data_IF_135361449387
#
_entry.id   IF_135361449387
#
_cell.length_a   1.000
_cell.length_b   1.000
_cell.length_c   1.000
_cell.angle_alpha   90.00
_cell.angle_beta   90.00
_cell.angle_gamma   90.00
#
_symmetry.space_group_name_H-M   'P 1'
#
loop_
_entity.id
_entity.type
_entity.pdbx_description
1 polymer ?
#
# COMPACT_ATOMS: atom_id res chain seq x y z
N UNK A 1 15.27 13.59 3.68
CA UNK A 1 15.77 11.76 3.25
C UNK A 1 15.87 11.97 2.46
N UNK A 2 16.85 11.06 1.96
CA UNK A 2 17.53 10.83 0.63
C UNK A 2 16.41 10.14 -0.21
N UNK A 3 16.13 11.73 -1.65
CA UNK A 3 15.48 11.05 -2.52
C UNK A 3 15.70 9.86 -3.52
N UNK A 4 15.68 8.70 -2.85
CA UNK A 4 15.90 7.47 -3.30
C UNK A 4 14.60 6.87 -3.89
N UNK A 5 14.16 7.24 -4.98
CA UNK A 5 13.23 6.82 -5.51
C UNK A 5 12.47 5.65 -5.21
N UNK A 6 11.03 5.44 -5.15
CA UNK A 6 10.19 4.02 -5.12
C UNK A 6 10.88 2.78 -5.34
N UNK A 7 12.09 1.80 -4.81
CA UNK A 7 12.71 0.73 -5.18
C UNK A 7 12.29 -0.74 -5.59
N UNK A 8 10.98 -0.36 -6.11
CA UNK A 8 9.78 -1.17 -6.38
C UNK A 8 10.25 -2.47 -8.04
N UNK A 9 11.18 -2.35 -8.39
CA UNK A 9 11.73 -3.06 -9.07
C UNK A 9 12.68 -4.37 -8.34
N UNK A 10 12.65 -3.90 -7.14
CA UNK A 10 13.60 -4.11 -5.88
C UNK A 10 12.60 -5.80 -5.91
N UNK A 11 11.36 -5.97 -5.97
CA UNK A 11 10.54 -6.58 -5.34
C UNK A 11 10.48 -8.03 -5.85
N UNK A 12 10.83 -9.09 -5.39
CA UNK A 12 10.67 -10.65 -5.97
C UNK A 12 9.69 -11.20 -5.43
N UNK A 13 8.56 -10.85 -4.95
CA UNK A 13 7.42 -11.88 -4.31
C UNK A 13 5.89 -10.99 -4.76
N UNK A 14 5.83 -9.69 -4.63
CA UNK A 14 5.05 -9.43 -3.98
C UNK A 14 5.11 -7.84 -5.55
N UNK A 15 5.00 -8.62 -7.29
CA UNK A 15 5.50 -8.38 -7.95
C UNK A 15 3.71 -7.50 -8.78
N UNK A 16 2.58 -8.22 -8.27
CA UNK A 16 1.55 -8.00 -9.34
C UNK A 16 1.18 -6.19 -8.69
N UNK A 17 1.72 -5.61 -7.85
CA UNK A 17 1.72 -4.63 -7.19
C UNK A 17 2.14 -3.30 -8.37
N UNK A 18 3.31 -3.65 -8.83
CA UNK A 18 3.98 -3.21 -9.88
C UNK A 18 2.39 -2.74 -11.49
N UNK A 19 1.91 -3.63 -11.70
CA UNK A 19 0.62 -3.50 -12.25
C UNK A 19 -0.29 -2.38 -12.10
N UNK A 20 -0.40 -2.02 -10.97
CA UNK A 20 -1.52 -1.09 -10.36
C UNK A 20 -1.05 0.38 -11.11
N UNK A 21 -2.21 1.05 -11.33
CA UNK A 21 -2.27 2.25 -12.25
C UNK A 21 -1.85 3.09 -11.45
N UNK A 22 -2.20 3.46 -9.93
CA UNK A 22 -1.53 4.17 -8.89
C UNK A 22 -0.44 4.19 -8.45
N UNK A 23 -0.26 2.73 -8.34
CA UNK A 23 1.85 2.68 -7.82
C UNK A 23 2.40 3.17 -9.75
N UNK A 24 2.15 2.68 -10.34
CA UNK A 24 2.66 3.34 -11.99
C UNK A 24 2.91 4.78 -11.60
N UNK A 25 1.93 5.56 -11.68
CA UNK A 25 1.89 6.90 -10.88
C UNK A 25 2.59 7.24 -10.28
N UNK A 26 2.78 6.76 -9.10
CA UNK A 26 3.74 7.15 -8.35
C UNK A 26 5.04 6.94 -8.41
N UNK A 27 5.04 6.05 -8.81
CA UNK A 27 6.79 5.74 -10.01
C UNK A 27 7.17 7.20 -11.09
N UNK A 28 6.00 6.95 -11.81
CA UNK A 28 6.41 8.22 -12.69
C UNK A 28 6.76 9.88 -12.08
N UNK A 29 5.36 9.63 -10.82
CA UNK A 29 5.19 11.08 -10.05
C UNK A 29 7.09 11.33 -9.51
N UNK A 30 7.92 10.24 -9.06
CA UNK A 30 9.06 10.50 -8.46
C UNK A 30 10.31 10.59 -9.42
N UNK A 31 9.90 10.19 -10.36
CA UNK A 31 10.75 9.99 -11.43
C UNK A 31 11.24 11.44 -12.01
N UNK A 32 9.91 11.99 -12.22
CA UNK A 32 9.24 13.39 -12.88
C UNK A 32 9.81 14.30 -11.96
N UNK A 33 9.91 14.06 -10.79
CA UNK A 33 10.52 15.05 -9.37
C UNK A 33 12.18 14.76 -9.57
N UNK A 34 12.36 13.64 -10.33
CA UNK A 34 14.21 13.83 -9.71
C UNK A 34 14.53 14.62 -11.62
N UNK A 35 13.76 14.85 -12.50
CA UNK A 35 14.31 15.14 -13.52
C UNK A 35 14.29 16.63 -13.63
N UNK A 36 15.41 17.25 -14.06
CA UNK A 36 15.44 18.86 -13.83
C UNK A 36 15.08 19.46 -14.76
N UNK A 37 14.31 18.86 -16.10
CA UNK A 37 14.04 19.66 -17.18
C UNK A 37 12.07 19.46 -17.03
N UNK A 38 11.82 18.94 -15.88
CA UNK A 38 10.65 18.66 -16.26
C UNK A 38 9.54 19.86 -15.88
N UNK A 39 8.49 19.96 -16.27
CA UNK A 39 7.53 20.92 -16.49
C UNK A 39 6.78 20.60 -15.65
N UNK A 40 6.87 21.93 -14.09
CA UNK A 40 6.22 21.41 -12.85
C UNK A 40 4.32 21.69 -13.36
N UNK A 41 3.75 22.23 -14.48
CA UNK A 41 2.41 21.54 -15.05
C UNK A 41 2.06 20.19 -15.04
N UNK A 42 3.24 19.55 -15.55
CA UNK A 42 3.07 17.84 -15.97
C UNK A 42 3.44 17.62 -14.76
N UNK A 43 4.24 17.48 -13.60
CA UNK A 43 4.44 16.68 -12.34
C UNK A 43 2.91 17.29 -11.40
N UNK A 44 2.42 18.47 -11.53
CA UNK A 44 0.85 18.51 -10.76
C UNK A 44 0.16 17.77 -11.51
N UNK A 45 -0.29 17.34 -13.16
CA UNK A 45 -1.35 16.65 -13.98
C UNK A 45 -0.78 15.33 -13.23
N UNK A 46 0.32 14.87 -13.34
CA UNK A 46 0.66 13.49 -12.77
C UNK A 46 -0.10 13.29 -11.06
N UNK A 47 0.41 14.09 -10.40
CA UNK A 47 -0.07 14.17 -8.98
C UNK A 47 -1.54 14.33 -8.51
N UNK A 48 -2.37 15.27 -9.33
CA UNK A 48 -3.90 14.82 -8.91
C UNK A 48 -4.63 13.73 -9.95
N UNK A 49 -3.40 13.07 -10.94
CA UNK A 49 -4.42 12.14 -11.61
C UNK A 49 -4.18 10.87 -10.95
N UNK A 50 -3.02 11.15 -10.27
CA UNK A 50 -3.03 9.68 -8.88
C UNK A 50 -3.91 10.05 -8.11
N UNK A 51 -4.11 11.11 -6.96
CA UNK A 51 -5.12 11.47 -6.07
C UNK A 51 -6.28 10.65 -6.80
N UNK A 52 -6.91 11.58 -7.51
CA UNK A 52 -7.89 10.86 -8.55
C UNK A 52 -8.52 9.86 -8.69
N UNK A 53 -7.05 8.48 -8.68
CA UNK A 53 -7.07 7.06 -8.68
C UNK A 53 -7.40 6.71 -7.40
N UNK A 54 -6.85 7.50 -6.09
CA UNK A 54 -7.51 6.99 -5.09
C UNK A 54 -8.16 7.71 -4.67
N UNK A 55 -8.90 8.62 -4.78
CA UNK A 55 -10.39 8.61 -4.24
C UNK A 55 -11.34 8.17 -4.82
N UNK A 56 -11.14 7.39 -6.25
CA UNK A 56 -12.08 6.59 -6.82
C UNK A 56 -12.06 5.06 -6.32
N UNK A 57 -10.76 4.64 -5.71
CA UNK A 57 -10.42 3.94 -4.92
C UNK A 57 -11.15 3.51 -3.81
N UNK A 58 -11.15 5.01 -2.85
CA UNK A 58 -11.32 5.01 -1.17
C UNK A 58 -13.28 4.77 -1.41
N UNK A 59 -13.80 5.24 -2.39
CA UNK A 59 -15.55 5.49 -2.71
C UNK A 59 -15.91 3.95 -3.01
N UNK A 60 -14.85 2.98 -3.64
CA UNK A 60 -15.58 1.56 -4.24
C UNK A 60 -15.12 0.53 -3.18
N UNK A 61 -14.30 1.20 -2.00
CA UNK A 61 -13.28 0.11 -1.13
C UNK A 61 -14.26 0.56 0.50
N UNK A 62 -14.72 1.72 0.32
CA UNK A 62 -15.37 2.67 1.44
C UNK A 62 -14.48 2.63 2.46
N UNK A 63 -13.43 3.34 2.13
CA UNK A 63 -12.27 3.90 2.55
C UNK A 63 -12.15 5.10 3.36
N UNK A 64 -11.78 5.02 4.88
CA UNK A 64 -11.72 6.42 5.33
C UNK A 64 -10.32 6.69 5.76
N UNK A 65 -9.57 7.88 6.32
CA UNK A 65 -8.58 8.19 6.72
C UNK A 65 -7.73 8.13 5.44
N UNK A 66 -6.18 7.91 5.36
CA UNK A 66 -4.95 7.72 4.82
C UNK A 66 -5.63 7.14 3.66
N UNK A 67 -5.69 7.52 2.52
CA UNK A 67 -6.26 6.90 1.14
C UNK A 67 -4.73 6.32 0.70
N UNK A 68 -3.52 6.72 0.95
CA UNK A 68 -2.62 6.22 0.07
C UNK A 68 -2.25 5.04 0.98
N UNK A 69 -2.05 5.06 2.17
CA UNK A 69 -1.84 3.94 2.88
C UNK A 69 -2.89 2.57 2.70
N UNK A 70 -4.31 3.20 3.07
CA UNK A 70 -4.80 2.14 2.49
C UNK A 70 -5.13 1.27 1.48
N UNK A 71 -4.68 1.89 0.08
CA UNK A 71 -4.80 1.60 -0.90
C UNK A 71 -3.66 0.62 -1.19
N UNK A 72 -2.25 1.14 -0.69
CA UNK A 72 -1.10 0.16 -0.61
C UNK A 72 -1.31 -1.03 0.35
N UNK A 73 -1.64 -1.11 1.46
CA UNK A 73 -2.19 -1.99 2.12
C UNK A 73 -2.70 -3.06 1.47
N UNK A 74 -4.02 -2.56 1.19
CA UNK A 74 -5.09 -3.78 0.18
C UNK A 74 -4.28 -3.96 -0.73
N UNK A 75 -3.41 -3.31 -1.76
CA UNK A 75 -2.29 -4.56 -3.01
C UNK A 75 -2.32 -5.23 -2.35
N UNK A 76 -1.15 -5.03 -0.88
CA UNK A 76 -0.25 -5.93 -0.57
C UNK A 76 -1.22 -7.25 0.30
N UNK A 77 -2.26 -7.19 0.55
CA UNK A 77 -3.47 -8.26 1.43
C UNK A 77 -3.90 -8.90 -0.36
N UNK A 78 -4.41 -8.43 -1.32
CA UNK A 78 -4.79 -8.77 -2.10
C UNK A 78 -4.03 -9.44 -3.33
N UNK A 79 -2.64 -9.25 -3.10
CA UNK A 79 -1.89 -10.16 -4.01
C UNK A 79 -1.39 -11.43 -3.51
N UNK A 80 -2.19 -12.52 -4.48
CA UNK A 80 -2.29 -14.20 -4.35
C UNK A 80 -0.61 -14.51 -4.81
N UNK A 81 0.22 -14.24 -4.09
CA UNK A 81 1.63 -15.00 -4.61
C UNK A 81 2.31 -15.73 -4.13
N UNK A 82 3.13 -16.64 -4.32
CA UNK A 82 4.19 -17.78 -3.83
C UNK A 82 4.02 -17.39 -1.85
N UNK A 83 4.17 -17.00 -1.56
CA UNK A 83 4.35 -16.29 -0.05
C UNK A 83 3.07 -16.36 0.73
N UNK A 84 2.30 -15.47 -0.17
CA UNK A 84 0.56 -15.61 0.12
C UNK A 84 -0.32 -16.56 0.76
N UNK A 85 0.23 -17.67 -0.52
CA UNK A 85 -0.18 -19.05 -0.74
C UNK A 85 -0.05 -19.92 0.36
N UNK A 86 1.70 -20.02 0.65
CA UNK A 86 2.15 -20.75 1.50
C UNK A 86 1.60 -20.69 3.10
N UNK A 87 1.59 -19.04 3.12
CA UNK A 87 1.41 -18.43 4.97
C UNK A 87 -0.36 -19.15 5.13
N UNK A 88 -1.19 -18.94 3.65
CA UNK A 88 -2.62 -19.38 4.01
C UNK A 88 -2.71 -20.31 4.49
N UNK A 89 -2.13 -21.43 3.88
CA UNK A 89 -1.67 -23.05 4.38
C UNK A 89 -1.28 -23.60 5.24
N UNK A 90 -0.44 -22.99 5.39
CA UNK A 90 1.07 -23.60 6.73
C UNK A 90 1.37 -22.37 8.03
N UNK A 91 0.98 -21.06 8.30
CA UNK A 91 0.96 -19.65 8.46
C UNK A 91 2.53 -19.61 8.75
N UNK A 92 2.86 -19.05 9.27
CA UNK A 92 4.50 -19.09 9.52
C UNK A 92 5.47 -20.30 9.13
N UNK A 93 4.82 -21.33 9.18
CA UNK A 93 5.87 -22.74 8.75
C UNK A 93 6.11 -22.45 7.36
N UNK A 94 6.72 -21.67 6.85
CA UNK A 94 7.41 -21.49 5.15
C UNK A 94 8.96 -21.73 5.45
N UNK A 95 9.52 -21.71 4.13
CA UNK A 95 10.89 -22.79 3.80
C UNK A 95 11.24 -21.42 4.24
N UNK A 96 13.04 -21.42 4.56
CA UNK A 96 13.65 -20.30 4.94
C UNK A 96 14.07 -19.34 3.99
N UNK A 97 13.97 -19.98 3.16
CA UNK A 97 14.31 -19.28 1.34
C UNK A 97 13.11 -18.56 0.87
N UNK A 98 11.58 -18.69 1.05
CA UNK A 98 10.85 -18.24 0.81
C UNK A 98 10.66 -16.98 2.02
N UNK A 99 11.04 -17.21 3.00
CA UNK A 99 10.70 -16.10 4.43
C UNK A 99 11.89 -15.38 4.56
N UNK A 100 12.76 -15.07 3.59
CA UNK A 100 14.27 -14.06 3.39
C UNK A 100 13.76 -13.13 2.01
N UNK A 101 12.92 -14.00 0.83
CA UNK A 101 12.42 -13.26 -0.02
C UNK A 101 11.63 -12.29 0.31
N UNK A 102 10.34 -12.79 1.26
CA UNK A 102 9.77 -11.90 2.06
C UNK A 102 9.92 -11.12 2.91
N UNK A 103 10.89 -11.25 4.02
CA UNK A 103 11.39 -10.27 4.60
C UNK A 103 12.08 -8.93 3.87
N UNK A 104 12.58 -9.34 2.72
CA UNK A 104 13.19 -8.28 1.93
C UNK A 104 12.12 -7.74 1.37
N UNK A 105 11.09 -8.17 0.40
CA UNK A 105 10.17 -7.80 0.13
C UNK A 105 9.54 -6.35 0.73
N UNK A 106 9.45 -7.16 2.27
CA UNK A 106 8.28 -6.23 3.22
C UNK A 106 9.38 -5.02 4.10
N UNK A 107 10.61 -4.92 3.53
CA UNK A 107 10.86 -3.63 3.31
C UNK A 107 11.07 -2.09 2.47
N UNK A 108 10.85 -3.09 1.20
CA UNK A 108 10.45 -2.26 0.05
C UNK A 108 8.70 -1.81 0.40
N UNK A 109 8.21 -2.58 0.43
CA UNK A 109 7.16 -2.54 0.77
C UNK A 109 6.52 -1.40 1.96
N UNK A 110 7.35 -1.58 3.22
CA UNK A 110 7.65 -0.41 4.09
C UNK A 110 7.61 1.42 3.74
N UNK A 111 8.52 0.76 2.45
CA UNK A 111 9.11 2.30 1.67
C UNK A 111 7.72 2.45 1.02
N UNK A 112 7.15 2.18 0.21
CA UNK A 112 6.48 2.66 -0.54
C UNK A 112 4.96 3.18 -0.11
N UNK A 113 4.43 2.50 1.54
CA UNK A 113 3.53 2.36 2.16
C UNK A 113 3.99 4.26 3.03
N UNK A 114 4.97 4.15 3.05
CA UNK A 114 5.38 5.55 3.70
C UNK A 114 5.51 6.22 2.70
N UNK A 115 5.87 6.36 1.64
CA UNK A 115 5.84 7.19 0.58
C UNK A 115 4.25 8.56 0.97
N UNK A 116 5.50 9.88 0.95
CA UNK A 116 4.96 11.51 1.70
C UNK A 116 4.29 12.08 0.55
N UNK A 117 3.12 11.75 0.00
CA UNK A 117 2.28 12.73 -0.61
C UNK A 117 2.16 14.01 -0.35
N UNK A 118 1.73 14.71 0.93
CA UNK A 118 2.32 15.87 1.24
C UNK A 118 3.20 16.19 1.11
N UNK A 119 4.67 15.79 0.95
CA UNK A 119 5.43 16.87 0.70
C UNK A 119 5.95 17.10 -0.77
N UNK A 120 5.21 15.92 -1.44
CA UNK A 120 5.47 16.32 -2.82
C UNK A 120 4.48 17.56 -3.09
N UNK A 121 3.16 17.45 -2.48
CA UNK A 121 2.06 19.04 -2.72
C UNK A 121 2.79 19.73 -2.43
N UNK A 122 3.79 19.74 -1.03
CA UNK A 122 4.27 20.92 -0.49
C UNK A 122 5.83 21.45 -2.03
N UNK A 123 6.36 20.64 -2.06
CA UNK A 123 7.11 21.07 -3.54
C UNK A 123 6.54 21.17 -4.72
N UNK A 124 5.30 20.88 -4.83
CA UNK A 124 4.85 21.62 -6.05
C UNK A 124 4.36 23.09 -5.64
N UNK A 125 3.95 23.72 -4.61
CA UNK A 125 4.04 25.19 -4.22
C UNK A 125 1.96 24.98 -3.74
N UNK A 126 1.30 23.85 -3.52
CA UNK A 126 0.07 23.31 -3.50
C UNK A 126 -0.20 23.45 -1.97
N UNK A 127 -1.57 23.87 -1.73
CA UNK A 127 -2.12 23.29 -0.11
C UNK A 127 -2.23 22.04 0.43
N UNK A 128 -1.74 21.16 0.94
CA UNK A 128 -1.96 19.97 1.22
C UNK A 128 -3.57 19.78 1.84
N UNK A 129 -3.84 20.12 1.59
CA UNK A 129 -5.86 20.53 2.65
C UNK A 129 -6.61 20.10 2.02
N UNK A 130 -6.36 19.91 0.43
CA UNK A 130 -7.03 19.15 -0.12
C UNK A 130 -6.94 18.13 -0.26
N UNK A 131 -5.83 17.92 -0.23
CA UNK A 131 -5.50 15.93 0.56
C UNK A 131 -5.74 15.56 2.08
N UNK A 132 -7.03 15.48 2.29
CA UNK A 132 -7.19 15.41 4.10
C UNK A 132 -7.04 13.94 3.92
N UNK A 133 -5.98 13.72 4.78
CA UNK A 133 -5.85 12.54 5.63
C UNK A 133 -7.25 11.97 6.38
N UNK A 134 -8.43 12.68 6.72
CA UNK A 134 -9.73 12.44 7.27
C UNK A 134 -10.67 12.27 6.27
N UNK A 135 -10.17 11.15 5.09
CA UNK A 135 -11.42 11.47 3.69
C UNK A 135 -12.54 10.30 4.33
N UNK A 136 -13.61 10.57 4.12
CA UNK A 136 -14.81 9.69 4.48
C UNK A 136 -15.32 9.81 3.09
N UNK A 137 -15.58 7.94 3.05
CA UNK A 137 -16.40 7.81 1.87
C UNK A 137 -17.59 7.70 2.54
N UNK A 138 -18.54 8.25 1.03
CA UNK A 138 -20.08 8.11 1.38
C UNK A 138 -20.82 6.85 1.79
N UNK A 139 -21.72 6.78 2.77
CA UNK A 139 -22.45 5.53 3.55
C UNK A 139 -21.73 4.52 4.40
N UNK A 140 -20.92 5.10 5.22
CA UNK A 140 -20.51 4.28 6.51
C UNK A 140 -20.49 3.35 7.26
N UNK A 141 -21.80 3.12 6.93
CA UNK A 141 -22.58 1.86 7.70
C UNK A 141 -22.74 0.47 6.98
N UNK A 142 -22.12 -0.52 8.08
CA UNK A 142 -22.38 -1.72 8.03
C UNK A 142 -22.28 -3.18 7.26
N UNK A 143 -21.61 -2.91 6.04
CA UNK A 143 -21.11 -4.20 5.51
C UNK A 143 -20.05 -4.71 5.23
N UNK A 144 -18.78 -4.49 6.33
CA UNK A 144 -18.12 -4.96 6.00
C UNK A 144 -17.50 -6.19 7.17
N UNK A 145 -17.21 -7.56 7.07
CA UNK A 145 -16.72 -8.08 8.21
C UNK A 145 -16.08 -7.54 9.30
N UNK A 146 -16.49 -7.34 10.49
CA UNK A 146 -15.89 -7.13 11.61
C UNK A 146 -14.11 -6.94 11.81
N UNK A 147 -13.63 -8.43 11.68
CA UNK A 147 -12.58 -9.28 12.20
C UNK A 147 -11.55 -8.45 10.76
N UNK A 148 -12.00 -8.26 9.55
CA UNK A 148 -11.49 -8.35 8.48
C UNK A 148 -10.85 -6.74 8.72
N UNK A 149 -11.99 -5.92 8.96
CA UNK A 149 -11.20 -4.64 9.03
C UNK A 149 -10.77 -4.06 10.54
N UNK A 150 -10.69 -4.78 11.61
CA UNK A 150 -9.85 -4.87 12.61
C UNK A 150 -8.42 -5.35 12.77
N UNK A 151 -8.42 -6.18 11.66
CA UNK A 151 -6.58 -6.67 11.21
C UNK A 151 -6.03 -6.08 10.37
N UNK A 152 -6.90 -5.35 9.67
CA UNK A 152 -6.65 -4.24 8.46
C UNK A 152 -6.07 -2.96 9.10
N UNK A 153 -6.72 -2.79 10.17
CA UNK A 153 -6.30 -1.21 11.04
C UNK A 153 -5.07 -1.59 12.07
N UNK A 154 -4.87 -3.15 12.33
CA UNK A 154 -3.81 -3.71 13.25
C UNK A 154 -2.68 -3.32 12.24
N UNK A 155 -3.06 -4.22 11.41
CA UNK A 155 -1.30 -4.05 10.13
C UNK A 155 -1.46 -2.72 9.94
N UNK A 156 -2.19 -1.90 9.48
CA UNK A 156 -2.10 -0.89 8.59
C UNK A 156 -1.50 0.57 10.22
N UNK A 157 -1.42 0.11 11.66
CA UNK A 157 -0.06 0.76 12.20
C UNK A 157 0.78 0.26 12.71
N UNK A 158 0.76 -1.21 12.43
CA UNK A 158 2.21 -2.06 12.77
C UNK A 158 2.87 -1.32 11.34
N UNK A 159 2.22 -1.30 10.04
CA UNK A 159 3.24 -0.41 8.83
C UNK A 159 3.91 1.02 9.06
N UNK A 160 2.75 1.69 10.26
CA UNK A 160 3.30 3.15 10.17
C UNK A 160 3.96 3.25 11.02
N UNK A 161 4.26 2.01 12.48
CA UNK A 161 5.36 2.46 13.31
C UNK A 161 6.65 2.17 12.77
N UNK A 162 7.75 2.11 13.30
CA UNK A 162 9.09 1.73 13.46
C UNK A 162 8.95 0.43 13.57
N UNK A 163 8.57 -0.55 13.48
CA UNK A 163 8.55 -1.60 13.80
C UNK A 163 9.53 -2.94 12.38
N UNK A 164 10.17 -3.55 13.59
CA UNK A 164 11.15 -4.43 12.32
C UNK A 164 9.92 -4.61 11.45
N UNK A 165 10.71 -5.36 9.68
CA UNK A 165 10.57 -5.93 9.02
C UNK A 165 9.73 -7.35 9.82
N UNK A 166 10.64 -7.97 10.23
CA UNK A 166 10.18 -9.65 10.65
C UNK A 166 9.05 -9.48 11.47
N UNK A 167 8.56 -8.28 12.00
CA UNK A 167 7.38 -8.48 13.02
C UNK A 167 6.17 -8.11 12.14
N UNK A 168 6.17 -7.56 11.22
CA UNK A 168 5.53 -6.74 9.97
C UNK A 168 4.90 -8.56 9.35
N UNK A 169 6.02 -8.93 8.83
CA UNK A 169 5.96 -10.11 8.21
C UNK A 169 4.93 -11.27 9.03
N UNK A 170 5.80 -11.60 10.44
CA UNK A 170 4.86 -12.54 11.25
C UNK A 170 3.62 -11.89 11.31
N UNK A 171 3.05 -10.76 11.79
CA UNK A 171 1.73 -10.23 11.51
C UNK A 171 1.02 -10.63 10.06
N UNK A 172 1.63 -10.36 8.92
CA UNK A 172 0.81 -10.51 7.66
C UNK A 172 0.95 -11.93 7.39
N UNK A 173 2.29 -13.05 8.09
CA UNK A 173 2.00 -14.36 7.61
C UNK A 173 0.77 -14.96 8.57
N UNK A 174 0.11 -14.08 9.52
CA UNK A 174 -0.79 -14.79 10.87
C UNK A 174 -2.05 -14.24 10.12
N UNK A 175 -2.23 -13.03 9.20
CA UNK A 175 -3.33 -12.64 8.45
C UNK A 175 -3.35 -13.44 7.15
N UNK A 176 -2.52 -13.82 6.57
CA UNK A 176 -3.23 -14.76 5.18
C UNK A 176 -3.72 -16.38 5.65
N UNK A 177 -2.90 -16.61 7.10
CA UNK A 177 -3.09 -17.81 7.68
C UNK A 177 -5.14 -17.74 8.02
N UNK A 178 -5.35 -16.87 8.62
CA UNK A 178 -6.75 -16.49 9.46
C UNK A 178 -7.77 -15.59 7.86
N UNK A 179 -7.36 -14.89 7.53
CA UNK A 179 -8.22 -14.68 6.42
C UNK A 179 -8.16 -14.72 4.99
N UNK A 180 -7.25 -16.26 4.48
CA UNK A 180 -6.65 -15.93 3.35
C UNK A 180 -6.34 -14.91 2.20
N UNK A 181 -5.71 -15.26 0.67
CA UNK A 181 -5.47 -14.25 0.01
C UNK A 181 -6.38 -14.14 -0.80
N UNK A 182 -6.09 -12.93 -1.45
CA UNK A 182 -6.50 -12.56 -2.61
C UNK A 182 -7.76 -12.46 -2.34
N UNK A 183 -8.77 -11.69 -3.94
CA UNK A 183 -10.04 -10.72 -3.41
C UNK A 183 -11.28 -11.43 -2.86
N UNK A 184 -11.28 -12.28 -2.79
CA UNK A 184 -11.93 -13.56 -2.46
C UNK A 184 -11.90 -13.57 -0.75
N UNK A 185 -11.12 -13.08 -0.60
CA UNK A 185 -10.71 -12.99 1.17
C UNK A 185 -12.01 -12.17 2.09
N UNK A 186 -12.61 -11.28 1.40
CA UNK A 186 -13.68 -9.98 1.49
C UNK A 186 -14.84 -10.95 1.76
N UNK A 187 -15.18 -11.90 1.45
CA UNK A 187 -16.24 -12.85 1.58
C UNK A 187 -16.34 -14.33 2.24
N UNK A 188 -15.45 -14.11 2.75
CA UNK A 188 -15.27 -15.59 4.01
C UNK A 188 -16.03 -14.95 5.38
N UNK A 189 -16.72 -15.92 5.89
CA UNK A 189 -17.83 -15.86 7.04
C UNK A 189 -17.49 -16.50 8.16
#
# INVERSE_FOLDING_TARGET
MSNDGLNLQRLLLYRQILKDETIRKAQELVLMMDTPSQKLRSVEKCYFAMLQSLIKAAERNKWNGDLWKNHVLELILDDENIFSLACEKNGEKISAGLYQSALHDIAVLKELFNFNLPEIAEKLGMNTSVFSFNFQSDGSEDHFHTPYIFKFHQLKELFTQDESPRALLSSLAEFYHVAGCGTMRKFHA
#
